data_IF_471517690150
#
_entry.id   IF_471517690150
#
_cell.length_a   1.000
_cell.length_b   1.000
_cell.length_c   1.000
_cell.angle_alpha   90.00
_cell.angle_beta   90.00
_cell.angle_gamma   90.00
#
_symmetry.space_group_name_H-M   'P 1'
#
loop_
_entity.id
_entity.type
_entity.pdbx_description
1 polymer ?
#
# COMPACT_ATOMS: atom_id res chain seq x y z
N UNK A 1 -17.78 -1.79 9.79
CA UNK A 1 -16.79 -1.22 8.74
C UNK A 1 -17.49 -2.90 7.96
N UNK A 2 -18.10 -2.87 6.60
CA UNK A 2 -17.74 -3.57 5.34
C UNK A 2 -16.73 -4.09 4.96
N UNK A 3 -16.20 -5.35 4.54
CA UNK A 3 -14.99 -5.44 3.93
C UNK A 3 -14.61 -4.18 2.87
N UNK A 4 -15.86 -3.78 1.90
CA UNK A 4 -15.72 -3.06 0.77
C UNK A 4 -15.27 -1.37 1.30
N UNK A 5 -15.16 -1.07 2.22
CA UNK A 5 -14.98 0.19 2.86
C UNK A 5 -13.09 -0.20 3.08
N UNK A 6 -12.56 -1.27 3.77
CA UNK A 6 -10.93 -1.59 3.61
C UNK A 6 -10.72 -1.56 2.51
N UNK A 7 -11.21 -1.59 1.48
CA UNK A 7 -10.71 -1.83 0.42
C UNK A 7 -10.94 -0.65 -0.74
N UNK A 8 -11.46 0.50 -0.33
CA UNK A 8 -11.44 1.58 -0.83
C UNK A 8 -10.57 1.94 -0.54
N UNK A 9 -10.39 2.42 1.29
CA UNK A 9 -8.93 2.94 1.87
C UNK A 9 -8.11 2.66 1.69
N UNK A 10 -7.29 1.00 1.36
CA UNK A 10 -6.54 0.55 0.91
C UNK A 10 -5.95 1.20 -0.92
N UNK A 11 -6.53 1.78 -1.52
CA UNK A 11 -6.74 1.72 -2.96
C UNK A 11 -6.20 3.77 -3.15
N UNK A 12 -7.20 4.03 -2.29
CA UNK A 12 -7.78 6.04 -1.87
C UNK A 12 -6.47 6.35 -0.79
N UNK A 13 -6.05 5.67 -0.31
CA UNK A 13 -5.05 6.38 1.18
C UNK A 13 -3.81 6.00 0.65
N UNK A 14 -2.97 7.28 0.48
CA UNK A 14 -1.20 6.69 0.51
C UNK A 14 -0.58 6.33 1.82
N UNK A 15 0.22 5.31 1.76
CA UNK A 15 0.89 4.90 2.92
C UNK A 15 2.03 6.11 3.30
N UNK A 16 1.61 6.17 4.54
CA UNK A 16 2.71 7.55 5.38
C UNK A 16 4.21 6.93 5.49
N UNK A 17 4.71 7.17 4.22
CA UNK A 17 6.13 6.30 4.47
C UNK A 17 7.38 7.33 5.03
N UNK A 18 7.29 8.72 5.27
CA UNK A 18 7.74 10.22 6.11
C UNK A 18 8.12 9.37 7.66
N UNK A 19 9.09 8.65 7.77
CA UNK A 19 9.74 8.67 9.39
C UNK A 19 9.68 6.57 9.44
N UNK A 20 9.45 5.69 8.04
CA UNK A 20 9.58 4.70 8.62
C UNK A 20 10.98 3.81 7.51
N UNK A 21 12.06 3.59 8.05
CA UNK A 21 13.09 2.85 7.46
C UNK A 21 13.17 1.64 6.72
N UNK A 22 12.21 1.19 7.35
CA UNK A 22 11.49 -0.36 7.01
C UNK A 22 10.55 -0.03 5.50
N UNK A 23 9.68 1.03 5.03
CA UNK A 23 8.97 1.27 3.92
C UNK A 23 9.76 2.30 3.26
N UNK A 24 10.88 3.06 3.71
CA UNK A 24 11.33 4.01 2.84
C UNK A 24 12.66 3.24 1.64
N UNK A 25 12.47 1.52 2.02
CA UNK A 25 13.54 0.97 1.10
C UNK A 25 12.34 -0.04 -0.17
N UNK A 26 11.17 -0.22 0.45
CA UNK A 26 9.91 -0.46 -0.58
C UNK A 26 9.65 0.70 -1.15
N UNK A 27 9.31 1.48 -0.48
CA UNK A 27 8.85 3.00 -1.22
C UNK A 27 9.64 3.27 -2.60
N UNK A 28 11.06 3.16 -2.40
CA UNK A 28 12.13 3.34 -3.38
C UNK A 28 11.92 2.60 -4.73
N UNK A 29 11.77 0.86 -4.35
CA UNK A 29 11.91 0.14 -4.99
C UNK A 29 10.90 0.31 -5.85
N UNK A 30 9.52 0.31 -5.40
CA UNK A 30 8.38 0.57 -5.96
C UNK A 30 7.98 2.08 -6.96
N UNK A 31 8.37 2.54 -5.85
CA UNK A 31 8.15 4.15 -6.54
C UNK A 31 9.05 3.87 -7.79
N UNK A 32 10.33 3.60 -8.23
CA UNK A 32 11.30 3.11 -9.19
C UNK A 32 10.45 2.24 -10.29
N UNK A 33 9.78 1.36 -9.76
CA UNK A 33 8.99 0.60 -10.76
C UNK A 33 8.04 0.86 -11.16
N UNK A 34 7.09 2.03 -10.44
CA UNK A 34 6.03 2.01 -10.95
C UNK A 34 5.44 3.88 -11.39
N UNK A 35 6.60 4.26 -11.22
CA UNK A 35 6.97 5.91 -11.52
C UNK A 35 6.17 6.74 -11.07
N UNK A 36 5.50 6.39 -9.71
CA UNK A 36 5.01 7.71 -8.50
C UNK A 36 5.57 7.29 -7.48
N UNK A 37 5.45 9.06 -6.99
CA UNK A 37 5.93 9.47 -5.74
C UNK A 37 4.82 9.16 -4.33
N UNK A 38 3.81 8.36 -4.75
CA UNK A 38 3.22 8.25 -3.53
C UNK A 38 2.35 6.48 -3.81
N UNK A 39 2.88 5.65 -2.77
CA UNK A 39 2.19 4.63 -2.86
C UNK A 39 0.95 4.04 -1.90
N UNK A 40 0.07 3.32 -2.67
CA UNK A 40 -1.23 2.92 -1.50
C UNK A 40 -1.13 1.36 -1.22
N UNK A 41 -1.35 1.10 -0.05
CA UNK A 41 -1.79 -0.36 0.06
C UNK A 41 -2.20 -1.57 -0.91
N UNK A 42 -2.77 -0.93 -1.87
CA UNK A 42 -3.36 -1.61 -3.16
C UNK A 42 -1.86 -1.96 -4.24
N UNK A 43 -0.86 -1.23 -3.76
CA UNK A 43 0.30 -1.05 -4.74
C UNK A 43 1.23 -2.05 -4.38
N UNK A 44 1.17 -1.77 -3.09
CA UNK A 44 2.23 -3.30 -1.87
C UNK A 44 1.36 -4.26 -1.88
N UNK A 45 0.49 -4.76 -2.64
CA UNK A 45 0.19 -5.83 -2.59
C UNK A 45 -1.08 -6.19 -1.16
N UNK A 46 -1.63 -5.20 -0.87
CA UNK A 46 -2.46 -5.39 0.15
C UNK A 46 -4.08 -5.91 0.34
N UNK A 47 -3.96 -6.36 -1.29
CA UNK A 47 -5.29 -6.50 -1.41
C UNK A 47 -5.62 -7.84 -1.84
N UNK A 48 -4.87 -8.82 -1.70
CA UNK A 48 -4.36 -10.12 -2.07
C UNK A 48 -5.86 -11.21 -1.00
N UNK A 49 -6.26 -11.69 -1.25
CA UNK A 49 -7.16 -12.66 -0.45
C UNK A 49 -6.54 -13.41 0.66
N UNK A 50 -5.23 -13.70 0.48
CA UNK A 50 -4.41 -14.26 1.74
C UNK A 50 -3.82 -13.69 2.72
N UNK A 51 -4.00 -12.39 2.57
CA UNK A 51 -3.34 -11.31 3.57
C UNK A 51 -4.60 -11.28 4.54
N UNK A 52 -5.53 -11.16 4.04
CA UNK A 52 -7.14 -10.35 4.64
C UNK A 52 -8.13 -11.50 4.78
N UNK A 53 -8.22 -12.86 3.55
CA UNK A 53 -8.79 -13.87 4.51
C UNK A 53 -7.63 -15.11 4.47
N UNK A 54 -7.73 -15.57 6.02
CA UNK A 54 -7.03 -16.70 6.08
C UNK A 54 -8.03 -18.31 6.01
#
# INVERSE_FOLDING_TARGET
>A
LTMGWCINCHRETNVKVKDNEYYAKIHKELSKKYGVEQLTVAQMGGLECGKCHY
#
